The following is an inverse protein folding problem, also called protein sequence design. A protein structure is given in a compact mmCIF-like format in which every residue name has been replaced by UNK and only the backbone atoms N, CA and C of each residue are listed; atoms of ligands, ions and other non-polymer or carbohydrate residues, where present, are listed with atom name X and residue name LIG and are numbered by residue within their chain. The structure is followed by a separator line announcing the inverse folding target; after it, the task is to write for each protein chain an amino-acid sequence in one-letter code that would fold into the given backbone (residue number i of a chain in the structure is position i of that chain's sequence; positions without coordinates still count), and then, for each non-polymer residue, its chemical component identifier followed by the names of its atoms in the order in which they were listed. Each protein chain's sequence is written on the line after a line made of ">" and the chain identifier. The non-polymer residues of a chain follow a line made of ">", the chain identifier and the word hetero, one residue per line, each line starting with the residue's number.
data_IF_972177945276
#
_entry.id   IF_972177945276
#
_cell.length_a   1.000
_cell.length_b   1.000
_cell.length_c   1.000
_cell.angle_alpha   90.00
_cell.angle_beta   90.00
_cell.angle_gamma   90.00
#
_symmetry.space_group_name_H-M   'P 1'
#
loop_
_entity.id
_entity.type
_entity.pdbx_description
1 polymer ?
#
# COMPACT_ATOMS: atom_id res chain seq x y z
N UNK A 1 9.28 16.98 -2.63
CA UNK A 1 8.55 15.73 -1.29
C UNK A 1 8.54 16.72 -0.36
N UNK A 2 7.40 17.50 -0.62
CA UNK A 2 7.15 18.33 1.02
C UNK A 2 7.07 17.26 2.31
N UNK A 3 7.91 17.99 3.11
CA UNK A 3 7.53 16.61 4.84
C UNK A 3 6.19 17.22 5.05
N UNK A 4 6.32 15.72 5.64
CA UNK A 4 4.82 15.61 6.06
C UNK A 4 4.18 16.22 7.61
N UNK A 5 5.25 17.54 7.62
CA UNK A 5 5.27 18.18 8.48
C UNK A 5 3.64 19.48 8.34
N UNK A 6 3.82 19.33 7.21
CA UNK A 6 2.26 20.67 6.94
C UNK A 6 1.20 19.76 7.58
N UNK A 7 0.79 18.34 6.90
CA UNK A 7 -0.04 17.50 7.52
C UNK A 7 -0.57 17.52 9.12
N UNK A 8 0.69 17.49 9.16
CA UNK A 8 1.26 17.19 11.16
C UNK A 8 0.63 18.39 11.60
N UNK A 9 0.57 19.42 11.24
CA UNK A 9 0.54 20.65 11.96
C UNK A 9 -0.98 21.20 11.36
N UNK A 10 -1.42 20.88 10.63
CA UNK A 10 -3.00 20.81 9.99
C UNK A 10 -3.81 20.05 11.18
N UNK A 11 -3.28 18.45 11.21
CA UNK A 11 -4.34 17.44 12.36
C UNK A 11 -4.22 18.73 13.88
N UNK A 12 -3.22 18.52 14.11
CA UNK A 12 -2.93 19.68 15.13
C UNK A 12 -3.85 20.61 15.44
N UNK A 13 -4.03 21.65 14.37
CA UNK A 13 -5.34 22.59 14.80
C UNK A 13 -6.30 21.84 14.27
N UNK A 14 -6.84 20.74 14.13
CA UNK A 14 -8.12 20.20 13.67
C UNK A 14 -8.51 20.03 15.00
N UNK A 15 -7.28 19.18 15.65
CA UNK A 15 -7.72 18.70 16.74
C UNK A 15 -8.09 19.67 17.83
N UNK A 16 -7.52 20.31 17.79
CA UNK A 16 -7.54 21.84 18.68
C UNK A 16 -8.66 22.28 18.86
N UNK A 17 -9.42 22.54 17.73
CA UNK A 17 -10.44 23.39 17.02
C UNK A 17 -12.03 22.80 17.21
N UNK A 18 -11.79 20.96 17.43
CA UNK A 18 -12.56 20.39 16.93
C UNK A 18 -12.80 19.36 17.78
N UNK A 19 -12.26 19.21 19.18
CA UNK A 19 -11.58 18.06 19.83
C UNK A 19 -11.53 16.78 19.56
N UNK A 20 -12.45 16.21 20.39
CA UNK A 20 -12.37 14.43 20.51
C UNK A 20 -13.44 13.93 19.13
N UNK A 21 -13.14 12.36 18.56
CA UNK A 21 -13.63 11.29 17.65
C UNK A 21 -13.83 12.15 16.44
N UNK A 22 -13.03 13.32 16.08
CA UNK A 22 -13.14 13.50 14.77
C UNK A 22 -12.28 12.51 13.48
N UNK A 23 -13.05 12.20 12.73
CA UNK A 23 -12.91 12.07 11.34
C UNK A 23 -11.65 12.80 10.22
N UNK A 24 -10.78 12.04 9.53
CA UNK A 24 -10.22 12.81 8.94
C UNK A 24 -9.78 11.70 7.64
N UNK A 25 -10.19 12.13 6.89
CA UNK A 25 -9.74 11.82 5.34
C UNK A 25 -8.92 12.23 4.80
N UNK A 26 -7.70 10.94 4.24
CA UNK A 26 -6.51 11.47 3.16
C UNK A 26 -6.21 9.97 2.50
N UNK A 27 -5.87 10.17 1.45
CA UNK A 27 -5.37 8.87 0.06
C UNK A 27 -5.00 7.95 0.99
N UNK A 28 -3.33 8.49 1.52
CA UNK A 28 -2.96 7.56 2.45
C UNK A 28 -2.77 7.70 3.75
N UNK A 29 -3.83 7.67 4.51
CA UNK A 29 -4.49 7.96 5.64
C UNK A 29 -3.74 6.41 6.70
N UNK A 30 -3.60 5.53 6.20
CA UNK A 30 -3.16 4.33 6.48
C UNK A 30 -1.72 4.42 6.86
N UNK A 31 -1.02 5.01 6.37
CA UNK A 31 0.46 5.32 6.47
C UNK A 31 0.32 6.58 7.21
N UNK A 32 -0.41 7.64 7.15
CA UNK A 32 -0.11 8.68 7.22
C UNK A 32 -0.23 8.79 9.24
N UNK A 33 -1.32 7.75 9.57
CA UNK A 33 -1.62 7.79 10.46
C UNK A 33 -0.06 7.15 11.68
N UNK A 34 0.28 6.50 10.85
CA UNK A 34 1.65 5.41 11.41
C UNK A 34 2.34 6.88 11.93
N UNK A 35 2.47 8.50 10.39
CA UNK A 35 3.84 9.15 10.68
C UNK A 35 2.87 10.12 11.91
N UNK A 36 1.52 10.44 12.17
CA UNK A 36 0.79 11.37 13.59
C UNK A 36 1.38 10.63 14.74
N UNK A 37 1.53 9.14 14.54
CA UNK A 37 1.27 8.60 16.26
C UNK A 37 3.35 8.41 16.10
N UNK A 38 4.10 8.75 15.27
CA UNK A 38 5.09 8.93 15.83
C UNK A 38 5.92 10.62 15.41
N UNK A 39 4.78 11.38 15.43
CA UNK A 39 5.13 12.74 15.36
C UNK A 39 5.26 13.66 17.32
N UNK A 40 5.22 14.80 16.95
CA UNK A 40 5.61 15.04 18.29
C UNK A 40 4.08 15.66 18.88
N UNK A 41 2.97 15.49 18.35
CA UNK A 41 1.30 15.25 18.66
C UNK A 41 0.70 13.69 18.88
N UNK A 42 1.86 12.70 18.65
CA UNK A 42 1.55 11.79 19.22
C UNK A 42 0.79 11.69 20.30
N UNK A 43 0.57 12.19 21.43
CA UNK A 43 -0.56 11.90 22.59
C UNK A 43 -1.85 12.83 22.33
N UNK A 44 -1.65 13.56 21.73
CA UNK A 44 -2.76 14.80 21.19
C UNK A 44 -3.68 13.72 20.27
N UNK A 45 -3.10 12.87 19.26
CA UNK A 45 -3.15 12.11 18.37
C UNK A 45 -3.85 11.21 19.11
N UNK A 46 -3.88 9.98 20.40
CA UNK A 46 -4.09 9.02 20.57
C UNK A 46 -5.21 9.67 21.79
N UNK A 47 -5.40 11.02 22.49
CA UNK A 47 -5.77 11.16 23.27
C UNK A 47 -7.58 11.59 22.95
N UNK A 48 -7.55 12.07 21.21
CA UNK A 48 -8.24 13.03 20.85
C UNK A 48 -9.20 11.37 19.91
N UNK A 49 -8.85 10.35 20.14
CA UNK A 49 -9.26 9.40 19.22
C UNK A 49 -9.69 9.62 18.03
N UNK A 50 -8.37 10.27 17.27
CA UNK A 50 -9.01 10.71 16.07
C UNK A 50 -8.86 9.57 14.57
N UNK A 51 -10.05 9.73 14.55
CA UNK A 51 -10.37 8.65 13.26
C UNK A 51 -9.83 9.15 11.54
N UNK A 52 -8.61 8.16 11.69
CA UNK A 52 -8.36 7.80 10.34
C UNK A 52 -9.25 7.69 9.03
N UNK A 53 -9.32 8.00 8.07
CA UNK A 53 -10.29 7.46 7.06
C UNK A 53 -9.29 7.76 5.49
N UNK A 54 -9.64 6.75 4.96
CA UNK A 54 -9.28 6.43 3.06
C UNK A 54 -10.24 6.82 2.33
N UNK A 55 -10.59 7.66 2.05
CA UNK A 55 -11.87 8.24 1.42
C UNK A 55 -12.09 6.88 0.09
N UNK A 56 -13.43 7.17 -0.55
CA UNK A 56 -13.85 5.64 -0.95
C UNK A 56 -13.54 5.42 -2.18
N UNK A 57 -13.12 6.27 -3.02
CA UNK A 57 -12.65 5.94 -4.24
C UNK A 57 -11.32 5.62 -4.27
N UNK A 58 -10.09 6.01 -3.35
CA UNK A 58 -8.92 5.83 -3.23
C UNK A 58 -9.08 4.42 -2.53
N UNK A 59 -9.85 4.03 -1.53
CA UNK A 59 -10.14 2.97 -0.94
C UNK A 59 -10.04 1.94 -1.12
N UNK A 60 -10.66 1.73 -2.20
CA UNK A 60 -10.63 0.39 -3.25
C UNK A 60 -9.67 -0.09 -3.98
N UNK A 61 -8.50 0.99 -4.13
CA UNK A 61 -7.53 0.91 -4.98
C UNK A 61 -6.68 0.25 -3.70
N UNK A 62 -6.47 0.26 -2.08
CA UNK A 62 -5.57 -0.28 -1.74
C UNK A 62 -5.82 -1.57 -1.17
N UNK A 63 -4.79 -2.30 -0.64
CA UNK A 63 -5.19 -3.64 -0.23
C UNK A 63 -6.36 -3.91 0.71
N UNK A 64 -6.73 -5.18 0.54
CA UNK A 64 -7.98 -5.51 1.07
C UNK A 64 -7.36 -5.43 2.63
N UNK A 65 -6.23 -5.92 3.32
CA UNK A 65 -6.11 -5.21 5.19
C UNK A 65 -6.29 -4.04 5.22
N UNK A 66 -5.93 -3.21 4.26
CA UNK A 66 -5.86 -1.37 4.51
C UNK A 66 -7.33 -1.12 4.91
N UNK A 67 -8.69 -1.98 3.20
CA UNK A 67 -9.47 -1.73 3.48
C UNK A 67 -10.90 -1.94 4.79
N UNK A 68 -10.36 -3.14 5.25
CA UNK A 68 -11.19 -3.19 6.45
C UNK A 68 -10.77 -2.54 7.45
N UNK A 69 -9.94 -1.76 7.56
CA UNK A 69 -9.71 -0.76 8.84
C UNK A 69 -9.65 0.58 8.36
N UNK A 70 -9.56 1.18 7.32
CA UNK A 70 -9.75 2.64 7.11
C UNK A 70 -10.72 2.84 5.83
N UNK A 71 -11.37 1.87 5.20
CA UNK A 71 -12.33 2.34 4.13
C UNK A 71 -13.54 2.73 4.65
N UNK A 72 -14.12 3.63 4.09
CA UNK A 72 -15.44 4.79 5.16
C UNK A 72 -16.78 3.91 5.33
N UNK A 73 -17.02 2.48 4.58
CA UNK A 73 -18.03 1.23 4.83
C UNK A 73 -17.77 0.81 5.79
N UNK A 74 -16.58 0.80 6.50
CA UNK A 74 -16.20 -0.05 7.81
C UNK A 74 -15.68 0.79 8.92
N UNK A 75 -16.22 1.90 8.89
CA UNK A 75 -16.05 3.00 9.86
C UNK A 75 -17.32 3.47 10.41
N UNK A 76 -17.63 3.55 11.38
CA UNK A 76 -19.13 4.30 12.47
C UNK A 76 -19.12 5.20 12.35
N UNK A 77 -20.47 5.94 12.01
CA UNK A 77 -20.63 7.32 12.57
C UNK A 77 -20.34 8.05 11.41
N UNK A 78 -19.52 7.75 10.09
CA UNK A 78 -19.26 8.82 8.76
C UNK A 78 -20.34 8.95 8.07
N UNK A 79 -21.37 7.77 8.32
CA UNK A 79 -22.69 7.98 7.31
C UNK A 79 -22.79 7.61 5.63
N UNK A 80 -23.11 8.79 4.98
CA UNK A 80 -22.78 8.20 3.39
C UNK A 80 -21.99 9.12 2.94
N UNK A 81 -20.87 9.36 3.51
CA UNK A 81 -19.73 10.78 3.10
C UNK A 81 -18.55 9.58 2.69
N UNK A 82 -18.35 9.94 1.30
CA UNK A 82 -17.04 9.64 0.70
C UNK A 82 -15.63 9.96 0.77
N UNK A 83 -15.81 11.53 1.18
CA UNK A 83 -14.48 11.86 1.90
C UNK A 83 -14.20 12.79 0.36
N UNK A 84 -14.41 12.70 -0.90
CA UNK A 84 -13.50 13.41 -1.72
C UNK A 84 -13.67 14.44 -1.94
N UNK A 85 -14.65 15.28 -1.38
CA UNK A 85 -14.51 16.72 -1.64
C UNK A 85 -13.22 17.86 -2.01
N UNK A 86 -12.42 17.31 -1.84
CA UNK A 86 -10.95 17.91 -1.79
C UNK A 86 -10.75 17.44 -3.47
N UNK A 87 -10.61 16.80 -4.30
CA UNK A 87 -10.62 16.48 -5.37
C UNK A 87 -11.22 17.21 -5.99
N UNK A 88 -12.51 17.62 -5.53
CA UNK A 88 -13.79 18.48 -6.53
C UNK A 88 -13.42 19.98 -6.34
N UNK A 89 -12.84 20.00 -5.14
CA UNK A 89 -12.35 21.40 -4.85
C UNK A 89 -11.08 21.65 -6.01
N UNK A 90 -10.08 20.90 -5.77
CA UNK A 90 -8.94 21.30 -6.71
C UNK A 90 -9.25 21.14 -7.73
N UNK A 91 -10.03 20.05 -8.51
CA UNK A 91 -10.79 19.89 -9.68
C UNK A 91 -11.72 21.78 -10.13
N UNK A 92 -12.11 22.17 -9.30
CA UNK A 92 -12.42 23.81 -9.51
C UNK A 92 -11.47 25.16 -9.50
N UNK A 93 -10.47 24.52 -8.78
CA UNK A 93 -9.54 25.84 -8.56
C UNK A 93 -8.93 25.72 -9.86
N UNK A 94 -8.77 25.05 -10.68
CA UNK A 94 -8.35 24.95 -12.40
C UNK A 94 -8.93 25.72 -12.70
N UNK A 95 -10.12 26.22 -12.82
CA UNK A 95 -10.56 27.72 -12.94
C UNK A 95 -9.85 29.00 -13.19
N UNK A 96 -9.13 29.09 -12.09
CA UNK A 96 -8.14 30.17 -11.99
C UNK A 96 -6.88 29.99 -12.92
N UNK A 97 -6.56 28.97 -13.09
CA UNK A 97 -5.56 28.74 -13.82
C UNK A 97 -5.20 29.61 -15.05
N UNK A 98 -6.26 30.04 -15.99
CA UNK A 98 -6.57 31.01 -17.26
C UNK A 98 -6.47 32.37 -16.63
N UNK A 99 -7.13 32.71 -15.31
CA UNK A 99 -6.78 34.35 -15.25
C UNK A 99 -5.72 34.13 -14.83
N UNK A 100 -5.03 33.85 -13.97
CA UNK A 100 -4.15 34.19 -12.96
C UNK A 100 -2.72 33.88 -13.53
N UNK A 101 -2.48 33.37 -14.74
CA UNK A 101 -1.21 32.84 -15.23
C UNK A 101 -0.44 34.06 -15.43
N UNK A 102 -0.99 35.03 -16.26
CA UNK A 102 -0.67 36.77 -16.41
C UNK A 102 -0.96 37.63 -15.73
N UNK A 103 -1.34 37.44 -14.18
CA UNK A 103 -1.58 38.46 -13.31
C UNK A 103 -0.26 38.49 -12.64
N UNK A 104 -0.32 39.51 -11.68
CA UNK A 104 1.03 40.19 -10.76
C UNK A 104 1.17 39.30 -10.02
N UNK A 105 1.38 38.73 -8.87
CA UNK A 105 1.49 38.29 -7.54
C UNK A 105 0.75 39.19 -6.35
N UNK A 106 0.30 40.22 -6.58
CA UNK A 106 -0.77 40.61 -5.62
C UNK A 106 -1.84 39.65 -6.34
N UNK A 107 -2.30 40.27 -7.56
CA UNK A 107 -3.63 39.79 -8.12
C UNK A 107 -4.09 38.74 -8.18
N UNK A 108 -2.66 37.82 -8.30
CA UNK A 108 -3.22 36.52 -8.17
C UNK A 108 -3.40 35.84 -6.50
N UNK A 109 -2.92 36.42 -5.92
CA UNK A 109 -3.13 35.94 -4.59
C UNK A 109 -4.43 35.94 -4.55
N UNK A 110 -4.98 37.37 -4.36
CA UNK A 110 -6.38 37.80 -4.05
C UNK A 110 -7.42 37.17 -4.89
N UNK A 111 -7.41 36.92 -6.52
CA UNK A 111 -7.71 36.02 -7.16
C UNK A 111 -8.21 34.72 -6.51
N UNK A 112 -7.08 33.92 -5.54
CA UNK A 112 -6.95 33.07 -5.04
C UNK A 112 -7.75 32.98 -4.05
N UNK A 113 -7.68 33.55 -3.30
CA UNK A 113 -8.73 34.19 -1.82
C UNK A 113 -10.24 34.50 -2.01
N UNK A 114 -10.31 35.50 -3.07
CA UNK A 114 -11.80 35.29 -3.51
C UNK A 114 -12.52 34.21 -3.93
N UNK A 115 -11.94 33.55 -4.50
CA UNK A 115 -12.41 31.98 -4.73
C UNK A 115 -12.39 31.19 -3.68
N UNK A 116 -11.61 30.96 -2.97
CA UNK A 116 -11.43 30.27 -1.73
C UNK A 116 -12.73 31.17 -0.51
N UNK A 117 -13.15 31.80 -0.83
CA UNK A 117 -14.22 32.89 -0.19
C UNK A 117 -15.51 32.20 -0.58
N UNK A 118 -15.63 32.55 -1.69
CA UNK A 118 -16.86 32.49 -2.66
C UNK A 118 -17.41 31.10 -2.37
N UNK A 119 -16.33 30.06 -2.94
CA UNK A 119 -16.51 28.53 -2.40
C UNK A 119 -16.54 27.87 -1.20
N UNK A 120 -16.28 28.80 -0.37
CA UNK A 120 -16.41 28.47 1.41
C UNK A 120 -18.27 28.88 1.46
N UNK A 121 -18.62 30.32 0.85
CA UNK A 121 -19.81 30.54 0.99
C UNK A 121 -21.21 29.66 0.08
N UNK A 122 -20.83 29.21 -0.58
CA UNK A 122 -20.97 28.14 -1.73
C UNK A 122 -21.50 26.74 -0.86
N UNK A 123 -20.67 26.44 -0.62
CA UNK A 123 -20.43 25.30 0.45
C UNK A 123 -21.74 25.04 1.23
N UNK A 124 -21.11 26.34 2.51
CA UNK A 124 -22.23 26.79 3.76
C UNK A 124 -23.53 26.58 3.09
N UNK A 125 -23.88 27.45 2.37
CA UNK A 125 -25.10 27.53 1.85
C UNK A 125 -25.85 26.27 0.94
N UNK A 126 -25.24 25.39 0.58
CA UNK A 126 -25.65 23.78 -0.04
C UNK A 126 -25.46 23.04 1.02
N UNK A 127 -24.93 23.19 2.48
CA UNK A 127 -24.49 21.98 2.98
C UNK A 127 -25.73 21.41 3.85
N UNK A 128 -26.91 22.08 3.73
CA UNK A 128 -28.43 21.86 4.43
C UNK A 128 -29.07 21.03 3.72
N UNK A 129 -28.94 21.16 2.17
CA UNK A 129 -29.38 20.63 1.06
C UNK A 129 -28.64 19.18 0.91
N UNK A 130 -27.24 19.40 1.02
CA UNK A 130 -26.15 17.86 1.04
C UNK A 130 -26.94 17.30 2.00
N UNK A 131 -26.89 17.62 3.76
CA UNK A 131 -27.17 16.80 4.32
C UNK A 131 -28.87 16.33 4.29
N UNK A 132 -29.67 16.63 3.85
CA UNK A 132 -31.21 16.54 3.78
C UNK A 132 -31.02 15.10 3.04
N UNK A 133 -30.33 15.37 1.16
CA UNK A 133 -30.42 14.28 0.55
C UNK A 133 -29.60 13.27 0.74
N UNK A 134 -28.77 13.25 1.63
CA UNK A 134 -27.88 12.03 2.07
C UNK A 134 -28.63 11.26 3.32
N UNK A 135 -29.50 12.14 3.76
CA UNK A 135 -30.25 11.80 4.71
C UNK A 135 -31.39 10.82 4.23
N UNK A 136 -32.09 11.24 3.37
CA UNK A 136 -33.06 10.72 2.46
C UNK A 136 -32.37 9.03 1.47
N UNK A 137 -31.21 9.44 1.23
CA UNK A 137 -30.80 7.97 0.61
C UNK A 137 -30.49 7.16 1.69
N UNK A 138 -30.20 7.50 2.88
CA UNK A 138 -30.31 6.37 3.78
C UNK A 138 -31.10 5.83 3.98
N UNK A 139 -32.12 6.51 4.39
CA UNK A 139 -33.58 6.10 4.42
C UNK A 139 -33.83 5.30 3.55
N UNK A 140 -33.77 5.26 2.36
CA UNK A 140 -34.10 4.80 0.92
C UNK A 140 -32.82 3.23 1.09
N UNK A 141 -32.16 3.44 1.42
CA UNK A 141 -30.96 2.59 1.68
C UNK A 141 -31.54 1.22 2.37
N UNK A 142 -31.76 1.64 3.82
CA UNK A 142 -32.46 1.00 4.89
C UNK A 142 -33.75 0.19 4.59
N UNK A 143 -34.57 1.25 3.39
CA UNK A 143 -35.99 0.43 3.36
C UNK A 143 -35.74 -0.90 2.19
N UNK A 144 -35.30 -0.18 1.12
CA UNK A 144 -34.57 -1.16 0.37
C UNK A 144 -33.68 -2.29 0.53
N UNK A 145 -32.79 -2.35 0.83
CA UNK A 145 -31.72 -3.33 1.04
C UNK A 145 -31.87 -3.71 2.43
N UNK A 146 -32.88 -3.55 3.33
CA UNK A 146 -33.39 -3.93 4.54
C UNK A 146 -33.90 -5.62 4.07
N UNK A 147 -34.60 -5.05 3.39
CA UNK A 147 -35.67 -6.21 3.13
C UNK A 147 -34.90 -7.32 2.37
N UNK A 148 -34.43 -7.08 1.46
CA UNK A 148 -33.55 -7.92 0.76
C UNK A 148 -31.99 -8.81 1.81
N UNK A 149 -31.86 -8.14 2.41
CA UNK A 149 -30.91 -8.45 3.82
C UNK A 149 -31.31 -9.67 4.57
N UNK A 150 -32.78 -9.35 4.97
CA UNK A 150 -33.37 -10.21 5.58
C UNK A 150 -33.66 -11.72 5.06
N UNK A 151 -33.74 -11.53 3.46
CA UNK A 151 -34.21 -12.92 2.80
C UNK A 151 -32.75 -13.62 2.40
N UNK A 152 -31.68 -13.07 2.63
CA UNK A 152 -30.32 -13.46 2.41
C UNK A 152 -30.07 -14.12 4.14
N UNK A 153 -30.11 -13.29 5.00
CA UNK A 153 -30.06 -13.51 6.58
C UNK A 153 -30.80 -15.18 6.29
N UNK A 154 -32.18 -15.04 6.05
CA UNK A 154 -32.64 -16.54 6.58
C UNK A 154 -32.38 -17.75 5.54
N UNK A 155 -31.60 -17.18 4.26
CA UNK A 155 -31.54 -18.10 3.66
C UNK A 155 -29.64 -19.01 3.72
N UNK A 156 -29.19 -18.12 4.19
CA UNK A 156 -27.66 -18.17 4.85
C UNK A 156 -27.41 -18.75 6.24
N UNK A 157 -28.87 -18.16 7.09
CA UNK A 157 -28.90 -18.87 8.74
C UNK A 157 -27.80 -17.54 9.08
N UNK A 158 -27.51 -17.15 8.64
CA UNK A 158 -26.45 -15.39 9.65
C UNK A 158 -27.26 -14.41 9.86
N UNK A 159 -26.98 -13.97 10.66
CA UNK A 159 -27.26 -12.50 11.60
C UNK A 159 -26.24 -11.38 11.09
N UNK A 160 -27.12 -10.27 11.86
CA UNK A 160 -25.79 -8.98 11.61
C UNK A 160 -24.87 -9.32 12.94
N UNK A 161 -24.99 -9.71 13.82
CA UNK A 161 -24.05 -10.15 14.54
C UNK A 161 -22.99 -11.38 14.01
N UNK A 162 -23.27 -11.89 12.90
CA UNK A 162 -22.30 -12.81 12.33
C UNK A 162 -21.35 -11.91 11.79
N UNK A 163 -21.97 -11.32 11.03
CA UNK A 163 -21.29 -10.04 9.55
C UNK A 163 -20.40 -9.15 10.58
N UNK A 164 -20.50 -8.73 12.02
CA UNK A 164 -19.56 -8.15 12.62
C UNK A 164 -18.24 -9.02 12.82
N UNK A 165 -18.83 -10.47 13.63
CA UNK A 165 -17.60 -11.20 14.15
C UNK A 165 -16.94 -11.60 12.58
N UNK A 166 -17.36 -11.77 11.44
CA UNK A 166 -16.71 -12.24 9.75
C UNK A 166 -15.68 -10.56 9.47
N UNK A 167 -16.03 -9.78 9.95
CA UNK A 167 -15.16 -8.30 10.17
C UNK A 167 -14.11 -8.75 11.20
N UNK A 168 -14.56 -8.89 12.05
CA UNK A 168 -12.92 -9.34 13.03
C UNK A 168 -12.61 -10.80 13.01
N UNK A 169 -13.30 -11.64 11.85
CA UNK A 169 -11.96 -12.61 11.62
C UNK A 169 -11.13 -12.36 10.69
N UNK A 170 -12.00 -11.78 9.50
CA UNK A 170 -11.16 -11.40 8.29
C UNK A 170 -9.91 -10.17 8.73
N UNK A 171 -10.25 -9.57 9.75
CA UNK A 171 -8.87 -8.34 10.03
C UNK A 171 -7.86 -9.18 10.98
N UNK A 172 -8.77 -10.14 11.76
CA UNK A 172 -7.68 -11.13 12.23
C UNK A 172 -6.63 -12.04 11.59
N UNK A 173 -7.49 -12.69 10.48
CA UNK A 173 -6.37 -13.46 9.03
C UNK A 173 -5.81 -12.72 8.60
N UNK A 174 -5.89 -11.20 8.28
CA UNK A 174 -5.21 -10.68 7.49
C UNK A 174 -3.90 -10.33 7.94
N UNK A 175 -4.08 -9.93 9.15
CA UNK A 175 -3.50 -9.11 10.23
C UNK A 175 -2.10 -10.74 10.52
N UNK A 176 -2.24 -11.82 10.81
CA UNK A 176 -1.86 -12.91 11.02
C UNK A 176 -0.87 -13.00 9.63
N UNK A 177 -1.23 -12.49 8.29
CA UNK A 177 -0.27 -12.42 6.77
C UNK A 177 0.40 -11.58 6.87
N UNK A 178 0.49 -10.29 7.53
CA UNK A 178 1.34 -9.69 7.17
C UNK A 178 2.68 -9.89 7.63
N UNK A 179 2.82 -11.09 8.77
CA UNK A 179 4.18 -11.38 8.82
C UNK A 179 4.15 -12.72 8.33
N UNK A 180 5.03 -13.13 7.25
CA UNK A 180 5.46 -14.59 7.00
C UNK A 180 5.77 -15.15 8.29
N UNK A 181 5.33 -16.45 8.66
CA UNK A 181 5.61 -17.31 9.68
C UNK A 181 7.67 -17.09 9.66
N UNK A 182 8.21 -17.18 10.70
CA UNK A 182 10.02 -17.25 10.52
C UNK A 182 10.30 -18.32 10.19
N UNK A 183 9.87 -19.47 10.48
CA UNK A 183 10.21 -20.61 9.77
C UNK A 183 9.75 -20.71 8.22
N UNK A 184 9.04 -20.15 7.38
CA UNK A 184 8.83 -19.97 6.20
C UNK A 184 9.60 -19.29 5.44
N UNK A 185 10.31 -17.95 6.34
CA UNK A 185 10.72 -17.14 5.74
C UNK A 185 11.90 -17.41 5.58
N UNK A 186 13.08 -18.13 6.45
CA UNK A 186 13.90 -18.89 6.47
C UNK A 186 13.72 -20.35 5.77
N UNK A 187 13.15 -21.12 5.37
CA UNK A 187 13.19 -21.73 4.43
C UNK A 187 13.44 -21.07 2.78
N UNK A 188 12.37 -20.37 2.70
CA UNK A 188 12.86 -19.15 1.26
C UNK A 188 14.77 -18.89 1.24
N UNK A 189 14.86 -17.82 2.09
CA UNK A 189 16.03 -17.02 2.24
C UNK A 189 17.27 -18.76 2.28
N UNK A 190 17.14 -19.79 2.88
CA UNK A 190 17.77 -20.83 2.45
C UNK A 190 18.13 -21.46 1.12
N UNK A 191 16.57 -21.86 0.59
CA UNK A 191 16.34 -21.83 -0.97
C UNK A 191 17.08 -21.22 -1.88
N UNK A 192 16.71 -19.58 -1.81
CA UNK A 192 17.63 -18.21 -2.56
C UNK A 192 19.39 -18.32 -2.33
N UNK A 193 19.44 -18.90 -1.02
CA UNK A 193 21.19 -19.49 -0.72
C UNK A 193 21.84 -19.79 -1.93
N UNK A 194 21.11 -21.26 -1.19
CA UNK A 194 21.07 -22.53 -2.50
C UNK A 194 21.36 -22.58 -3.86
N UNK A 195 20.49 -21.58 -4.48
CA UNK A 195 20.24 -21.42 -6.15
C UNK A 195 21.98 -20.34 -5.87
N UNK A 196 21.72 -19.26 -5.32
CA UNK A 196 23.11 -18.62 -5.00
C UNK A 196 24.18 -19.30 -5.43
N UNK A 197 24.40 -20.14 -4.62
CA UNK A 197 25.60 -21.59 -4.24
C UNK A 197 25.65 -22.22 -5.75
N UNK A 198 24.64 -22.69 -5.94
CA UNK A 198 24.72 -23.18 -7.50
C UNK A 198 25.39 -22.68 -8.64
N UNK A 199 24.69 -21.30 -9.02
CA UNK A 199 25.14 -20.52 -9.94
C UNK A 199 26.43 -20.12 -10.08
N UNK A 200 26.74 -19.79 -8.46
CA UNK A 200 28.33 -19.11 -8.50
C UNK A 200 29.54 -20.63 -8.85
N UNK A 201 29.08 -21.69 -8.15
CA UNK A 201 29.60 -23.11 -8.48
C UNK A 201 29.50 -23.58 -10.27
N UNK A 202 28.18 -22.94 -11.02
CA UNK A 202 28.37 -23.17 -12.36
C UNK A 202 29.45 -22.19 -12.83
N UNK A 203 29.32 -20.96 -12.49
CA UNK A 203 29.97 -20.10 -13.20
C UNK A 203 32.18 -20.24 -12.59
N UNK A 204 31.88 -20.64 -11.63
CA UNK A 204 33.76 -20.83 -10.88
C UNK A 204 34.03 -21.91 -11.74
N UNK A 205 32.89 -23.12 -12.35
CA UNK A 205 33.60 -24.25 -13.08
C UNK A 205 33.90 -23.75 -14.50
N UNK A 206 33.23 -23.18 -15.04
CA UNK A 206 33.27 -22.05 -16.33
C UNK A 206 34.59 -21.52 -16.32
N UNK A 207 34.74 -20.65 -14.90
CA UNK A 207 36.12 -19.54 -15.29
C UNK A 207 37.46 -20.90 -14.82
N UNK A 208 37.23 -21.71 -14.26
CA UNK A 208 37.84 -22.84 -14.13
C UNK A 208 38.45 -23.69 -15.21
N UNK A 209 37.11 -24.10 -16.52
CA UNK A 209 37.69 -24.39 -17.27
C UNK A 209 39.00 -23.36 -18.44
N UNK A 210 38.22 -22.07 -18.07
CA UNK A 210 39.02 -21.25 -19.30
C UNK A 210 40.42 -21.05 -18.74
N UNK A 211 40.67 -21.21 -17.55
CA UNK A 211 41.93 -21.40 -16.85
C UNK A 211 42.80 -22.15 -17.39
N UNK A 212 42.15 -22.94 -17.50
CA UNK A 212 42.83 -24.62 -17.85
C UNK A 212 42.89 -24.83 -19.03
N UNK A 213 42.40 -24.16 -19.96
CA UNK A 213 42.74 -23.67 -21.57
C UNK A 213 43.97 -22.52 -21.63
N UNK A 214 43.70 -21.65 -21.31
CA UNK A 214 44.73 -20.67 -21.24
C UNK A 214 46.21 -21.46 -20.26
N UNK A 215 46.30 -22.34 -19.23
CA UNK A 215 47.26 -22.89 -18.88
C UNK A 215 48.19 -24.09 -20.04
N UNK A 216 47.16 -24.81 -20.51
CA UNK A 216 47.18 -25.61 -21.73
C UNK A 216 47.91 -25.24 -22.61
N UNK A 217 47.41 -23.81 -23.71
CA UNK A 217 47.99 -23.21 -24.70
C UNK A 217 49.19 -22.74 -24.12
N UNK A 218 49.68 -21.96 -22.74
CA UNK A 218 50.75 -22.11 -22.29
C UNK A 218 51.59 -22.59 -22.50
N UNK A 219 51.37 -24.36 -22.08
CA UNK A 219 52.74 -25.22 -22.01
C UNK A 219 52.34 -25.70 -23.45
N UNK A 220 52.09 -25.32 -24.80
CA UNK A 220 52.07 -25.47 -26.01
C UNK A 220 52.65 -24.67 -26.97
N UNK A 221 52.79 -23.50 -25.91
CA UNK A 221 53.58 -22.22 -26.79
C UNK A 221 52.64 -21.22 -27.41
N UNK A 222 51.50 -21.77 -28.04
CA UNK A 222 50.55 -21.28 -28.68
C UNK A 222 50.44 -19.66 -28.16
N UNK A 223 49.68 -18.68 -28.98
CA UNK A 223 49.55 -17.14 -28.49
C UNK A 223 48.51 -17.12 -27.76
N UNK A 224 48.55 -16.69 -26.40
CA UNK A 224 47.26 -16.41 -25.56
C UNK A 224 46.26 -16.08 -26.51
N UNK A 225 45.09 -16.81 -26.17
CA UNK A 225 43.50 -15.97 -26.82
C UNK A 225 42.79 -15.20 -25.58
N UNK A 226 42.43 -13.68 -25.70
CA UNK A 226 41.84 -13.04 -24.84
C UNK A 226 43.07 -12.43 -23.85
N UNK A 227 42.47 -11.59 -22.33
CA UNK A 227 43.25 -10.67 -21.75
C UNK A 227 43.38 -11.85 -20.59
N UNK A 228 44.35 -12.35 -20.69
CA UNK A 228 45.49 -13.56 -19.39
C UNK A 228 44.83 -12.70 -17.76
N UNK A 229 45.14 -11.42 -17.83
CA UNK A 229 44.75 -10.98 -16.04
C UNK A 229 43.47 -11.05 -16.02
N UNK A 230 42.53 -11.06 -16.62
CA UNK A 230 41.07 -10.80 -16.66
C UNK A 230 40.78 -12.24 -16.03
N UNK A 231 41.22 -13.28 -16.96
CA UNK A 231 40.61 -14.99 -16.83
C UNK A 231 41.17 -15.11 -15.68
N UNK A 232 42.72 -15.28 -15.11
CA UNK A 232 43.15 -15.24 -13.77
C UNK A 232 42.38 -14.63 -12.22
N UNK A 233 42.14 -13.30 -13.09
CA UNK A 233 41.08 -12.23 -11.81
C UNK A 233 39.45 -12.86 -11.63
N UNK A 234 39.14 -13.33 -12.65
CA UNK A 234 37.94 -14.14 -12.82
C UNK A 234 38.19 -15.79 -11.99
N UNK A 235 38.94 -16.28 -12.32
CA UNK A 235 39.10 -17.41 -11.58
C UNK A 235 39.13 -17.68 -10.19
N UNK A 236 40.26 -16.57 -9.74
CA UNK A 236 40.45 -16.79 -8.13
C UNK A 236 38.82 -16.00 -7.34
N UNK A 237 38.06 -14.66 -8.31
CA UNK A 237 36.78 -14.36 -7.98
C UNK A 237 35.81 -15.25 -7.71
N UNK A 238 35.85 -15.81 -8.24
CA UNK A 238 34.74 -16.88 -8.67
C UNK A 238 35.18 -18.09 -7.75
N UNK A 239 36.25 -18.12 -7.62
CA UNK A 239 36.16 -19.66 -6.22
C UNK A 239 36.34 -18.69 -5.16
N UNK A 240 36.76 -17.96 -4.79
CA UNK A 240 36.50 -17.37 -3.64
C UNK A 240 35.10 -17.25 -3.12
N UNK A 241 34.09 -16.57 -4.39
CA UNK A 241 32.78 -16.28 -4.18
C UNK A 241 31.62 -17.39 -3.50
N UNK A 242 32.63 -18.90 -4.18
CA UNK A 242 31.59 -20.71 -4.15
C UNK A 242 31.66 -20.62 -2.55
N UNK A 243 33.48 -19.93 -2.10
CA UNK A 243 33.32 -20.35 -0.38
C UNK A 243 32.75 -19.46 0.61
N UNK A 244 32.18 -18.33 -0.20
CA UNK A 244 31.78 -17.66 0.84
C UNK A 244 30.28 -17.85 0.81
N UNK A 245 29.83 -17.98 0.03
CA UNK A 245 28.26 -18.44 -0.59
C UNK A 245 28.15 -20.01 0.25
N UNK A 246 28.89 -21.03 0.37
CA UNK A 246 28.86 -21.89 1.05
C UNK A 246 28.70 -21.79 2.56
N UNK A 247 30.04 -20.90 2.57
CA UNK A 247 29.93 -20.61 4.10
C UNK A 247 27.87 -19.72 4.73
N UNK A 248 27.83 -19.05 3.70
CA UNK A 248 26.45 -18.48 4.10
C UNK A 248 25.33 -19.83 4.00
N UNK A 249 25.51 -20.33 3.01
CA UNK A 249 24.57 -21.64 3.38
C UNK A 249 24.86 -22.43 4.29
N UNK A 250 25.67 -23.13 4.84
CA UNK A 250 25.99 -23.96 5.98
C UNK A 250 25.40 -23.03 7.63
N UNK A 251 25.91 -21.53 7.18
CA UNK A 251 24.93 -20.60 8.60
C UNK A 251 23.33 -20.78 8.79
N UNK A 252 23.09 -20.85 7.56
CA UNK A 252 21.54 -21.22 7.43
C UNK A 252 21.05 -22.35 7.99
N UNK A 253 21.34 -23.40 7.25
CA UNK A 253 21.65 -24.64 7.76
C UNK A 253 21.76 -24.97 9.44
N UNK A 254 22.80 -24.66 9.75
CA UNK A 254 22.91 -24.13 11.17
C UNK A 254 21.87 -23.82 11.83
N UNK A 255 21.37 -22.63 11.90
CA UNK A 255 20.13 -21.99 12.09
C UNK A 255 18.77 -22.91 12.33
N UNK A 256 18.35 -23.43 10.86
CA UNK A 256 17.15 -23.91 10.85
C UNK A 256 17.24 -25.57 11.22
N UNK A 257 18.55 -26.09 12.00
CA UNK A 257 18.51 -27.52 12.79
C UNK A 257 19.06 -28.50 11.32
N UNK A 258 19.44 -28.51 10.51
CA UNK A 258 19.23 -28.96 9.21
C UNK A 258 20.49 -30.15 8.89
N UNK A 259 19.78 -31.56 9.10
CA UNK A 259 21.02 -32.50 8.94
C UNK A 259 21.85 -32.77 7.90
N UNK A 260 21.55 -32.13 6.97
CA UNK A 260 22.18 -32.10 5.46
C UNK A 260 21.23 -31.42 4.37
N UNK A 261 22.80 -31.03 3.47
CA UNK A 261 21.99 -29.57 2.24
C UNK A 261 21.37 -30.34 1.83
N UNK A 262 20.16 -29.49 1.37
CA UNK A 262 19.12 -30.09 0.15
C UNK A 262 19.60 -29.84 -0.82
N UNK A 263 18.95 -31.28 -1.57
CA UNK A 263 19.56 -31.11 -3.19
C UNK A 263 18.18 -31.06 -4.44
N UNK A 264 18.07 -30.71 -5.50
CA UNK A 264 17.20 -31.21 -6.04
C UNK A 264 16.67 -32.20 -5.80
N UNK A 265 17.05 -32.89 -5.53
CA UNK A 265 15.75 -34.49 -6.03
C UNK A 265 15.61 -34.69 -4.06
N UNK A 266 15.89 -33.34 -2.96
CA UNK A 266 15.05 -33.62 -2.00
C UNK A 266 14.12 -33.46 -1.61
N UNK A 267 13.20 -34.52 -1.10
CA UNK A 267 11.65 -34.13 -0.99
C UNK A 267 11.63 -32.05 -0.58
N UNK A 268 12.05 -31.81 0.43
CA UNK A 268 12.47 -30.59 0.93
C UNK A 268 12.35 -29.50 -0.12
N UNK A 269 13.45 -29.91 -0.67
CA UNK A 269 13.73 -28.72 -1.52
C UNK A 269 12.62 -28.92 -3.20
N UNK A 270 11.90 -30.00 -3.35
CA UNK A 270 10.70 -30.09 -4.34
C UNK A 270 9.31 -29.19 -3.97
N UNK A 271 9.15 -29.70 -2.65
CA UNK A 271 7.96 -29.08 -1.90
C UNK A 271 8.37 -27.21 -1.39
N UNK A 272 9.41 -26.76 -1.00
CA UNK A 272 9.70 -25.63 -1.09
C UNK A 272 9.77 -24.43 -2.56
N UNK A 273 10.25 -25.21 -3.18
CA UNK A 273 10.38 -24.77 -4.89
C UNK A 273 8.95 -24.91 -5.43
N UNK A 274 8.15 -25.68 -5.07
CA UNK A 274 6.72 -25.54 -5.76
C UNK A 274 6.06 -24.36 -4.62
N UNK A 275 5.91 -24.35 -3.74
CA UNK A 275 5.71 -22.88 -2.74
C UNK A 275 6.28 -21.60 -2.75
N UNK A 276 7.85 -21.91 -3.72
CA UNK A 276 8.12 -20.17 -4.01
C UNK A 276 7.36 -20.31 -5.34
N UNK A 277 6.85 -20.90 -6.05
CA UNK A 277 6.39 -21.23 -7.27
C UNK A 277 4.92 -20.32 -7.21
N UNK A 278 4.03 -21.03 -6.38
CA UNK A 278 2.81 -20.40 -5.75
C UNK A 278 3.06 -18.97 -4.98
N UNK A 279 3.87 -19.04 -4.28
CA UNK A 279 4.13 -17.27 -4.02
C UNK A 279 4.73 -15.87 -4.79
N UNK A 280 5.09 -16.95 -5.90
CA UNK A 280 5.13 -15.64 -6.86
C UNK A 280 4.48 -15.44 -8.05
N UNK A 281 3.23 -16.65 -8.18
CA UNK A 281 1.80 -16.68 -8.59
C UNK A 281 1.39 -15.81 -7.92
N UNK A 282 1.01 -15.90 -7.12
CA UNK A 282 0.55 -15.11 -5.93
C UNK A 282 0.58 -13.57 -6.15
N UNK A 283 1.98 -13.48 -5.73
CA UNK A 283 2.35 -11.87 -5.83
C UNK A 283 1.43 -10.99 -7.12
N UNK A 284 2.16 -11.97 -8.53
CA UNK A 284 1.36 -11.61 -9.64
C UNK A 284 0.42 -11.53 -9.73
N UNK A 285 -0.53 -11.98 -8.91
CA UNK A 285 -1.83 -12.07 -9.30
C UNK A 285 -2.35 -10.82 -8.46
N UNK A 286 -1.82 -10.40 -6.93
CA UNK A 286 -2.30 -9.43 -6.25
C UNK A 286 -1.92 -8.21 -6.98
N UNK A 287 -1.08 -8.13 -7.88
CA UNK A 287 0.21 -6.87 -8.49
C UNK A 287 -1.30 -6.86 -9.76
N UNK A 288 -1.39 -7.86 -10.30
CA UNK A 288 -2.61 -7.78 -11.86
C UNK A 288 -3.92 -7.00 -11.06
N UNK A 289 -4.33 -7.95 -10.51
CA UNK A 289 -5.65 -7.05 -9.38
C UNK A 289 -5.29 -5.70 -9.44
N UNK A 290 -4.29 -5.48 -8.58
CA UNK A 290 -4.47 -4.22 -7.96
C UNK A 290 -4.28 -3.09 -9.70
N UNK A 291 -3.49 -3.46 -10.53
CA UNK A 291 -3.40 -2.94 -11.59
C UNK A 291 -4.44 -2.90 -12.67
N UNK A 292 -5.18 -3.98 -12.30
CA UNK A 292 -6.91 -3.28 -13.08
C UNK A 292 -7.85 -2.19 -12.53
N UNK A 293 -7.53 -2.80 -11.22
CA UNK A 293 -8.20 -1.62 -10.33
C UNK A 293 -8.06 0.03 -10.43
N UNK A 294 -6.16 0.05 -10.52
CA UNK A 294 -6.39 1.29 -10.92
C UNK A 294 -6.44 1.85 -12.54
N UNK A 295 -5.98 0.75 -13.37
CA UNK A 295 -6.72 1.27 -14.34
C UNK A 295 -8.07 1.31 -14.58
N UNK A 296 -9.26 0.81 -14.09
CA UNK A 296 -10.75 0.95 -14.06
C UNK A 296 -10.84 2.87 -13.46
N UNK A 297 -9.93 2.78 -11.98
CA UNK A 297 -10.11 4.12 -11.63
C UNK A 297 -9.35 5.52 -12.67
N UNK A 298 -8.06 5.21 -13.27
CA UNK A 298 -8.09 6.10 -14.00
C UNK A 298 -8.69 6.00 -15.68
N UNK A 299 -9.56 5.06 -16.08
CA UNK A 299 -10.18 5.21 -16.92
C UNK A 299 -11.88 6.25 -16.81
N UNK A 300 -12.65 5.83 -15.14
CA UNK A 300 -13.38 6.28 -14.96
C UNK A 300 -12.99 8.07 -14.86
N UNK A 301 -11.99 8.42 -14.52
CA UNK A 301 -11.01 9.86 -14.27
C UNK A 301 -11.00 10.42 -15.61
N UNK A 302 -10.16 9.96 -16.97
CA UNK A 302 -10.11 10.03 -18.16
C UNK A 302 -12.14 10.33 -18.70
N UNK A 303 -12.71 9.61 -18.43
CA UNK A 303 -13.87 9.81 -18.81
C UNK A 303 -14.70 11.24 -18.36
N UNK A 304 -14.08 11.72 -16.68
CA UNK A 304 -14.37 13.08 -16.69
C UNK A 304 -13.80 14.01 -17.59
N UNK A 305 -14.74 14.86 -18.31
CA UNK A 305 -14.05 16.05 -18.88
C UNK A 305 -13.61 17.07 -18.07
N UNK A 306 -12.36 17.26 -17.75
CA UNK A 306 -12.09 18.59 -16.98
C UNK A 306 -11.20 18.18 -16.03
N UNK A 307 -10.47 16.99 -15.84
CA UNK A 307 -9.44 16.98 -14.61
C UNK A 307 -7.90 17.19 -14.94
N UNK A 308 -7.97 18.68 -14.88
CA UNK A 308 -6.24 18.46 -14.79
C UNK A 308 -5.69 18.90 -13.09
N UNK A 309 -4.81 17.73 -13.34
CA UNK A 309 -3.77 17.42 -12.06
C UNK A 309 -2.95 18.45 -11.60
N UNK A 310 -3.37 19.09 -10.57
CA UNK A 310 -2.73 19.72 -9.38
C UNK A 310 -2.69 19.47 -8.05
N UNK A 311 -2.20 18.52 -7.37
CA UNK A 311 -1.92 17.90 -5.85
C UNK A 311 -1.94 19.51 -5.18
N UNK A 312 -2.37 19.30 -3.86
CA UNK A 312 -2.94 20.03 -3.02
C UNK A 312 -4.06 19.50 -2.05
N UNK A 313 -4.54 18.97 -1.22
CA UNK A 313 -5.42 18.27 -0.23
C UNK A 313 -5.66 19.25 0.63
N UNK A 314 -7.47 19.72 1.25
CA UNK A 314 -7.75 19.66 2.79
C UNK A 314 -9.27 19.95 2.98
N UNK A 315 -9.81 19.18 3.89
CA UNK A 315 -10.94 19.80 4.44
C UNK A 315 -12.12 18.64 4.22
N UNK A 316 -12.92 18.41 5.08
CA UNK A 316 -13.94 18.01 6.29
C UNK A 316 -14.94 17.66 6.47
N UNK A 317 -15.72 16.75 7.88
CA UNK A 317 -16.71 16.44 7.81
C UNK A 317 -17.03 16.91 9.15
N UNK A 318 -18.55 17.62 9.92
CA UNK A 318 -18.72 17.41 10.90
C UNK A 318 -19.04 16.63 11.85
N UNK A 319 -18.66 16.69 13.17
CA UNK A 319 -19.13 15.87 14.93
C UNK A 319 -19.84 14.86 14.18
N UNK A 320 -20.05 13.75 14.88
CA UNK A 320 -20.37 12.32 14.99
C UNK A 320 -21.21 12.58 16.78
N UNK A 321 -22.46 13.06 16.83
CA UNK A 321 -23.08 13.05 17.98
C UNK A 321 -23.74 11.49 18.35
N UNK A 322 -22.91 11.05 19.17
CA UNK A 322 -23.51 9.18 19.68
C UNK A 322 -24.87 9.26 20.67
N UNK A 323 -26.06 10.12 20.28
CA UNK A 323 -27.38 10.27 21.10
C UNK A 323 -28.65 10.57 20.56
N UNK A 324 -28.42 10.07 19.38
CA UNK A 324 -29.65 10.13 17.99
C UNK A 324 -29.75 8.78 17.53
N UNK A 325 -30.39 8.11 18.58
CA UNK A 325 -31.07 6.70 18.47
C UNK A 325 -31.85 6.37 19.60
N UNK A 326 -32.89 6.85 19.82
CA UNK A 326 -34.06 6.43 20.58
C UNK A 326 -35.54 6.37 19.96
#
# INVERSE_FOLDING_TARGET
>A
GARMKYLIAHMNKIIDRYGEDVGAGYDIMCEFMKTLRASSISDKVRDSRLVGIVPAFHGHAHSRSCQVWWHPLYIEGLGLIELEDCERFFAQSNELATGTRMCTPFHRRQQIVEFLHFNDLDKYASHGKFLYSKYRDALRIISNNGAELSVLEDKLKTTAEDYEEYLRQERAYLDSLRREPAAETQKFEYMEALDGLQKAIAESHVARRDFERLNDAYERGDPASGNVAKIKARYTCTANCVVVLDEEVSRLEDVMGLDGRWTPESPEFIACSKEMGERKYWHALDELEHLVVQRLLELMKLNMSGVGMFFYHYWISSHIDSNVLR
#
